data_IF_920982081396
#
_entry.id   IF_920982081396
#
_cell.length_a   1.000
_cell.length_b   1.000
_cell.length_c   1.000
_cell.angle_alpha   90.00
_cell.angle_beta   90.00
_cell.angle_gamma   90.00
#
_symmetry.space_group_name_H-M   'P 1'
#
loop_
_entity.id
_entity.type
_entity.pdbx_description
1 polymer ?
#
# COMPACT_ATOMS: atom_id res chain seq x y z
N UNK A 1 16.69 6.20 -2.35
CA UNK A 1 15.81 5.26 -2.79
C UNK A 1 16.12 3.88 -3.17
N UNK A 2 16.46 3.84 -4.18
CA UNK A 2 16.92 2.68 -5.22
C UNK A 2 17.83 1.43 -3.94
N UNK A 3 18.64 1.49 -2.72
CA UNK A 3 19.27 0.97 -1.95
C UNK A 3 18.16 0.96 -0.45
N UNK A 4 17.18 1.68 -0.67
CA UNK A 4 16.67 1.31 0.77
C UNK A 4 15.34 0.50 -0.11
N UNK A 5 15.10 0.84 -1.31
CA UNK A 5 14.16 -0.68 -1.65
C UNK A 5 14.72 -1.98 -1.93
N UNK A 6 16.15 -2.18 -2.29
CA UNK A 6 17.02 -3.15 -2.28
C UNK A 6 17.10 -3.70 -0.71
N UNK A 7 17.30 -3.29 0.10
CA UNK A 7 17.24 -3.62 1.51
C UNK A 7 16.06 -4.33 1.68
N UNK A 8 15.17 -3.68 1.66
CA UNK A 8 13.50 -4.15 1.84
C UNK A 8 13.18 -5.49 0.67
N UNK A 9 13.38 -5.75 -0.34
CA UNK A 9 13.86 -6.52 -0.57
C UNK A 9 14.06 -8.01 0.06
N UNK A 10 15.82 -7.43 0.49
CA UNK A 10 16.16 -8.58 0.93
C UNK A 10 16.03 -9.11 2.13
N UNK A 11 15.56 -8.22 3.04
CA UNK A 11 14.87 -8.74 4.26
C UNK A 11 13.55 -9.43 3.78
N UNK A 12 12.69 -9.06 3.03
CA UNK A 12 11.32 -9.86 2.58
C UNK A 12 11.80 -10.95 2.25
N UNK A 13 13.36 -11.27 1.44
CA UNK A 13 13.38 -12.71 0.83
C UNK A 13 13.70 -13.62 1.88
N UNK A 14 14.40 -13.04 3.03
CA UNK A 14 14.89 -14.05 4.48
C UNK A 14 13.78 -14.16 4.83
N UNK A 15 12.56 -13.44 5.20
CA UNK A 15 11.43 -13.80 6.01
C UNK A 15 10.45 -14.70 4.86
N UNK A 16 10.64 -15.34 3.90
CA UNK A 16 9.95 -16.03 2.92
C UNK A 16 9.12 -15.56 2.37
N UNK A 17 8.81 -14.05 2.60
CA UNK A 17 7.72 -13.34 2.05
C UNK A 17 7.62 -13.45 0.33
N UNK A 18 6.55 -13.32 -0.29
CA UNK A 18 6.51 -13.25 -1.67
C UNK A 18 6.52 -11.91 -2.19
N UNK A 19 7.34 -11.87 -3.65
CA UNK A 19 8.06 -10.46 -3.86
C UNK A 19 6.84 -9.64 -3.98
N UNK A 20 5.87 -10.00 -4.45
CA UNK A 20 3.93 -9.67 -4.56
C UNK A 20 3.89 -8.98 -3.55
N UNK A 21 3.68 -9.50 -2.38
CA UNK A 21 3.78 -8.56 -0.89
C UNK A 21 4.23 -7.24 -0.92
N UNK A 22 5.31 -7.60 -0.88
CA UNK A 22 6.54 -6.74 -0.56
C UNK A 22 6.42 -5.14 -1.92
N UNK A 23 6.16 -6.05 -3.29
CA UNK A 23 5.87 -4.37 -4.48
C UNK A 23 4.27 -4.24 -3.99
N UNK A 24 2.97 -4.83 -3.18
CA UNK A 24 2.09 -4.08 -3.15
C UNK A 24 2.26 -3.18 -1.92
N UNK A 25 3.39 -3.51 -0.96
CA UNK A 25 3.04 -2.50 0.75
C UNK A 25 3.82 -1.49 -0.34
N UNK A 26 5.12 -1.42 -0.80
CA UNK A 26 6.02 -0.66 -1.31
C UNK A 26 4.86 0.62 -2.38
N UNK A 27 4.23 -0.02 -2.97
CA UNK A 27 3.33 0.72 -4.18
C UNK A 27 2.29 1.72 -2.72
N UNK A 28 1.60 1.28 -2.24
CA UNK A 28 1.28 1.72 -1.11
C UNK A 28 1.89 2.78 -0.42
N UNK A 29 2.71 2.26 0.34
CA UNK A 29 3.33 3.62 0.94
C UNK A 29 3.90 4.75 -0.30
N UNK A 30 4.26 4.21 -1.36
CA UNK A 30 4.71 5.56 -2.85
C UNK A 30 2.95 6.26 -2.81
N UNK A 31 1.87 5.32 -2.71
CA UNK A 31 0.94 6.19 -3.06
C UNK A 31 0.15 7.10 -1.71
N UNK A 32 0.60 6.66 -0.32
CA UNK A 32 0.56 8.03 0.97
C UNK A 32 1.54 8.54 0.41
N UNK A 33 2.64 8.67 0.14
CA UNK A 33 3.79 9.97 0.09
C UNK A 33 3.40 10.84 -0.64
N UNK A 34 2.71 10.35 -1.96
CA UNK A 34 2.61 11.11 -3.06
C UNK A 34 1.50 11.77 -2.56
N UNK A 35 -0.16 10.95 -2.07
CA UNK A 35 -1.31 11.89 -1.56
C UNK A 35 -0.95 13.11 -0.79
N UNK A 36 -0.34 12.66 0.25
CA UNK A 36 0.09 13.70 1.32
C UNK A 36 0.33 14.56 0.84
N UNK A 37 1.84 14.59 -0.11
CA UNK A 37 2.66 16.29 -0.54
C UNK A 37 1.70 16.20 -1.09
N UNK A 38 0.93 16.25 -1.92
CA UNK A 38 0.09 16.64 -3.06
C UNK A 38 -1.35 17.63 -2.09
N UNK A 39 -1.99 16.86 -1.39
CA UNK A 39 -3.11 17.47 -0.35
C UNK A 39 -2.28 18.93 0.51
N UNK A 40 -0.97 18.50 0.93
CA UNK A 40 -0.38 19.58 1.78
C UNK A 40 0.04 21.13 0.35
N UNK A 41 0.26 20.56 -0.49
CA UNK A 41 0.59 21.76 -1.41
C UNK A 41 -0.77 22.64 -1.77
N UNK A 42 -1.84 22.29 -1.54
CA UNK A 42 -3.44 22.28 -1.97
C UNK A 42 -3.68 23.00 -0.45
N UNK A 43 -3.18 22.56 0.67
CA UNK A 43 -3.69 23.53 1.97
C UNK A 43 -2.46 24.56 2.01
N UNK A 44 -1.40 24.50 1.54
CA UNK A 44 -0.69 25.64 1.39
C UNK A 44 -1.33 26.92 0.53
N UNK A 45 -1.94 26.38 -0.70
CA UNK A 45 -2.83 27.00 -1.58
C UNK A 45 -3.90 27.45 -0.68
N UNK A 46 -4.43 27.53 0.32
CA UNK A 46 -5.97 28.05 0.67
C UNK A 46 -6.57 26.95 0.70
N UNK A 47 -6.41 25.77 -0.27
CA UNK A 47 -8.00 25.23 -0.90
C UNK A 47 -7.64 23.99 0.00
N UNK A 48 -8.25 23.86 1.29
CA UNK A 48 -8.62 22.76 2.12
C UNK A 48 -10.04 21.91 1.70
N UNK A 49 -10.36 21.92 0.54
CA UNK A 49 -11.99 20.90 0.47
C UNK A 49 -11.26 20.43 -0.47
N UNK A 50 -10.28 21.19 -1.49
CA UNK A 50 -9.89 20.06 -2.69
C UNK A 50 -8.28 19.27 -1.74
N UNK A 51 -7.52 19.47 -0.63
CA UNK A 51 -6.98 18.84 0.13
C UNK A 51 -7.78 17.83 0.40
N UNK A 52 -8.68 17.98 0.70
CA UNK A 52 -9.80 16.65 1.50
C UNK A 52 -9.76 15.68 0.80
N UNK A 53 -10.04 16.09 -0.59
CA UNK A 53 -10.55 15.44 -1.65
C UNK A 53 -9.57 14.14 -2.41
N UNK A 54 -8.28 15.00 -2.55
CA UNK A 54 -7.37 14.52 -2.31
C UNK A 54 -6.50 13.16 -1.78
N UNK A 55 -6.56 13.39 -0.09
CA UNK A 55 -6.74 12.88 0.43
C UNK A 55 -7.02 11.13 0.71
N UNK A 56 -8.72 11.45 0.53
CA UNK A 56 -9.62 10.39 0.43
C UNK A 56 -9.28 9.69 -0.74
N UNK A 57 -8.64 9.98 -1.89
CA UNK A 57 -8.63 9.40 -3.24
C UNK A 57 -7.23 9.03 -2.95
N UNK A 58 -6.31 9.39 -2.18
CA UNK A 58 -4.93 8.63 -1.97
C UNK A 58 -5.39 6.89 -0.82
N UNK A 59 -6.19 7.22 0.07
CA UNK A 59 -7.03 6.20 1.10
C UNK A 59 -7.74 4.79 0.00
N UNK A 60 -8.60 5.65 -1.17
CA UNK A 60 -9.24 4.72 -1.90
C UNK A 60 -8.40 4.04 -2.74
N UNK A 61 -7.24 4.77 -3.39
CA UNK A 61 -6.15 3.75 -4.19
C UNK A 61 -5.88 2.55 -3.50
N UNK A 62 -5.18 2.69 -1.93
CA UNK A 62 -4.43 2.14 -1.20
C UNK A 62 -5.23 0.89 -0.97
N UNK A 63 -6.31 1.43 -0.34
CA UNK A 63 -7.60 0.00 -0.20
C UNK A 63 -7.67 -0.81 -1.79
N UNK A 64 -7.91 -0.34 -2.31
CA UNK A 64 -7.99 -1.02 -3.79
C UNK A 64 -6.82 -1.90 -4.44
N UNK A 65 -5.25 -1.49 -4.15
CA UNK A 65 -4.14 -2.19 -3.71
C UNK A 65 -4.05 -3.06 -2.74
N UNK A 66 -4.71 -3.42 -1.39
CA UNK A 66 -4.79 -4.13 -0.68
C UNK A 66 -5.72 -4.81 -0.97
N UNK A 67 -6.59 -4.99 -1.46
CA UNK A 67 -7.87 -5.85 -2.02
C UNK A 67 -7.03 -7.52 -2.69
N UNK A 68 -6.16 -7.95 -3.56
CA UNK A 68 -5.59 -8.54 -3.57
C UNK A 68 -5.33 -9.68 -2.64
N UNK A 69 -4.22 -8.86 -2.14
CA UNK A 69 -3.58 -9.28 -0.56
C UNK A 69 -4.63 -10.26 0.29
N UNK A 70 -5.66 -9.48 0.58
CA UNK A 70 -6.62 -9.98 1.41
C UNK A 70 -7.34 -10.91 0.90
N UNK A 71 -8.00 -11.12 -0.61
CA UNK A 71 -8.00 -12.21 -1.27
C UNK A 71 -7.79 -13.57 -1.23
N UNK A 72 -6.25 -13.22 -1.26
CA UNK A 72 -4.97 -14.37 -1.18
C UNK A 72 -5.06 -14.81 0.20
N UNK A 73 -4.91 -13.78 1.25
CA UNK A 73 -5.03 -14.45 2.71
C UNK A 73 -6.03 -15.21 3.57
N UNK A 74 -7.38 -14.75 2.81
CA UNK A 74 -8.69 -15.57 3.20
C UNK A 74 -8.67 -16.93 2.65
N UNK A 75 -8.05 -17.03 0.91
CA UNK A 75 -8.18 -17.99 0.24
C UNK A 75 -7.33 -19.17 1.09
N UNK A 76 -6.27 -18.54 1.94
CA UNK A 76 -4.94 -19.45 2.12
C UNK A 76 -4.94 -19.79 4.11
N UNK A 77 -5.88 -18.79 4.63
CA UNK A 77 -7.36 -19.29 5.64
C UNK A 77 -7.59 -20.34 5.34
N UNK A 78 -8.76 -20.03 4.46
CA UNK A 78 -9.97 -21.21 4.02
C UNK A 78 -9.14 -22.85 3.87
N UNK A 79 -7.89 -22.75 3.20
CA UNK A 79 -7.10 -24.21 2.77
C UNK A 79 -6.11 -24.71 3.76
N UNK A 80 -6.52 -24.04 4.64
CA UNK A 80 -6.12 -24.11 6.25
C UNK A 80 -6.84 -24.95 7.18
N UNK A 81 -8.33 -24.57 6.79
CA UNK A 81 -9.31 -24.99 7.64
C UNK A 81 -9.08 -26.75 6.95
N UNK A 82 -10.01 -27.51 8.14
CA UNK A 82 -9.77 -28.93 8.08
C UNK A 82 -11.78 -29.08 7.87
N UNK A 83 -11.84 -30.36 6.95
CA UNK A 83 -13.14 -29.97 6.32
C UNK A 83 -13.79 -29.48 5.15
N UNK A 84 -12.79 -28.88 4.22
CA UNK A 84 -12.46 -29.24 3.00
C UNK A 84 -11.20 -30.20 2.58
#
# INVERSE_FOLDING_TARGET
MAKLIAAIRKMASYAGAETLYIETVLKAVGVAFISEFVANIAKDAGQHALAAKMEIAGKMIIMALILPVLTILIETILNMLPGR
#
